data_IF_268952005001
#
_entry.id   IF_268952005001
#
_cell.length_a   1.000
_cell.length_b   1.000
_cell.length_c   1.000
_cell.angle_alpha   90.00
_cell.angle_beta   90.00
_cell.angle_gamma   90.00
#
_symmetry.space_group_name_H-M   'P 1'
#
loop_
_entity.id
_entity.type
_entity.pdbx_description
1 polymer ?
#
# COMPACT_ATOMS: atom_id res chain seq x y z
N UNK A 1 -2.24 -36.25 8.22
CA UNK A 1 -2.30 -34.92 7.17
C UNK A 1 -1.13 -35.36 6.45
N UNK A 2 -1.47 -35.04 4.83
CA UNK A 2 -0.12 -35.40 3.97
C UNK A 2 0.67 -33.66 4.21
N UNK A 3 2.34 -34.49 4.63
CA UNK A 3 2.89 -33.35 4.23
C UNK A 3 2.85 -32.29 2.82
N UNK A 4 2.48 -31.66 2.59
CA UNK A 4 2.85 -30.53 1.58
C UNK A 4 4.61 -30.67 1.02
N UNK A 5 4.60 -30.48 -0.25
CA UNK A 5 6.06 -30.16 -0.44
C UNK A 5 6.56 -29.27 -0.87
N UNK A 6 7.71 -29.16 -0.50
CA UNK A 6 8.37 -27.47 -0.27
C UNK A 6 7.83 -26.42 -1.72
N UNK A 7 8.15 -27.35 -2.67
CA UNK A 7 7.32 -26.81 -3.74
C UNK A 7 6.02 -26.09 -3.89
N UNK A 8 4.99 -27.06 -3.47
CA UNK A 8 3.44 -26.76 -3.60
C UNK A 8 3.49 -25.60 -2.53
N UNK A 9 3.92 -25.57 -1.56
CA UNK A 9 4.32 -24.20 -0.18
C UNK A 9 4.73 -23.38 -0.87
N UNK A 10 5.22 -23.28 -1.97
CA UNK A 10 6.06 -21.80 -2.45
C UNK A 10 5.19 -21.41 -3.05
N UNK A 11 4.08 -22.41 -3.77
CA UNK A 11 2.92 -22.34 -5.05
C UNK A 11 1.69 -21.49 -3.97
N UNK A 12 1.30 -22.15 -3.16
CA UNK A 12 0.23 -21.92 -1.81
C UNK A 12 1.08 -20.20 -1.89
N UNK A 13 2.18 -20.02 -1.72
CA UNK A 13 2.23 -18.79 -0.47
C UNK A 13 2.09 -17.35 -1.69
N UNK A 14 2.39 -17.78 -2.87
CA UNK A 14 1.94 -16.99 -3.89
C UNK A 14 0.68 -16.63 -4.45
N UNK A 15 0.19 -17.58 -4.44
CA UNK A 15 -1.55 -17.32 -4.38
C UNK A 15 -2.16 -16.85 -3.09
N UNK A 16 -1.84 -17.10 -2.08
CA UNK A 16 -2.42 -16.13 -0.94
C UNK A 16 -1.69 -14.53 -0.75
N UNK A 17 -1.12 -14.57 -1.48
CA UNK A 17 0.06 -13.25 -1.20
C UNK A 17 -1.06 -12.51 -2.32
N UNK A 18 -1.26 -12.65 -3.66
CA UNK A 18 -1.95 -12.54 -4.28
C UNK A 18 -3.66 -12.44 -3.93
N UNK A 19 -4.29 -13.18 -3.48
CA UNK A 19 -5.20 -12.74 -2.66
C UNK A 19 -5.29 -11.80 -1.44
N UNK A 20 -4.26 -11.70 -0.67
CA UNK A 20 -4.26 -11.01 0.34
C UNK A 20 -4.00 -9.58 -0.47
N UNK A 21 -3.15 -9.55 -1.45
CA UNK A 21 -3.19 -8.08 -2.65
C UNK A 21 -4.39 -7.33 -2.79
N UNK A 22 -5.26 -8.40 -3.81
CA UNK A 22 -6.53 -8.55 -4.15
C UNK A 22 -7.68 -7.76 -3.05
N UNK A 23 -7.69 -8.32 -2.00
CA UNK A 23 -8.07 -7.91 -1.06
C UNK A 23 -7.78 -6.29 -0.21
N UNK A 24 -6.59 -6.24 -0.18
CA UNK A 24 -6.21 -5.29 0.44
C UNK A 24 -6.85 -3.81 -1.15
N UNK A 25 -6.36 -3.72 -1.90
CA UNK A 25 -7.13 -2.80 -3.49
C UNK A 25 -8.66 -2.94 -3.15
N UNK A 26 -9.33 -4.44 -2.75
CA UNK A 26 -10.68 -3.78 -2.95
C UNK A 26 -11.41 -3.06 -1.58
N UNK A 27 -10.86 -3.57 -0.17
CA UNK A 27 -11.43 -3.07 1.21
C UNK A 27 -10.84 -2.39 2.13
N UNK A 28 -9.03 -2.59 1.51
CA UNK A 28 -8.33 -1.61 1.85
C UNK A 28 -7.35 -2.22 3.41
N UNK A 29 -6.27 -1.76 3.94
CA UNK A 29 -5.65 -2.24 5.24
C UNK A 29 -6.14 -2.80 6.43
N UNK A 30 -7.27 -2.47 6.40
CA UNK A 30 -8.06 -2.53 7.71
C UNK A 30 -8.69 -3.96 7.68
N UNK A 31 -9.01 -4.40 6.26
CA UNK A 31 -10.04 -5.67 6.35
C UNK A 31 -8.96 -6.73 6.30
N UNK A 32 -7.41 -6.57 6.54
CA UNK A 32 -6.56 -7.46 6.37
C UNK A 32 -6.43 -8.26 7.61
N UNK A 33 -7.38 -8.77 8.02
CA UNK A 33 -7.57 -9.64 9.45
C UNK A 33 -7.32 -11.07 9.08
N UNK A 34 -6.82 -11.88 10.01
CA UNK A 34 -6.00 -13.39 10.03
C UNK A 34 -8.01 -13.99 9.81
N UNK A 35 -8.89 -13.68 10.22
CA UNK A 35 -10.53 -14.23 9.78
C UNK A 35 -10.73 -13.96 8.63
N UNK A 36 -11.22 -12.74 7.55
CA UNK A 36 -11.29 -12.34 6.57
C UNK A 36 -10.72 -12.70 5.79
N UNK A 37 -9.05 -13.27 5.48
CA UNK A 37 -8.11 -13.56 5.41
C UNK A 37 -8.22 -15.33 5.10
N UNK A 38 -8.34 -15.85 5.87
CA UNK A 38 -8.50 -17.58 5.86
C UNK A 38 -9.60 -17.62 5.23
N UNK A 39 -11.57 -16.50 5.69
CA UNK A 39 -12.56 -16.76 4.97
C UNK A 39 -12.21 -16.67 3.44
N UNK A 40 -11.78 -15.54 3.29
CA UNK A 40 -11.29 -15.39 1.43
C UNK A 40 -11.08 -16.74 0.70
N UNK A 41 -9.53 -17.17 1.55
CA UNK A 41 -8.69 -18.25 0.88
C UNK A 41 -9.55 -19.54 0.99
N UNK A 42 -9.87 -19.92 2.21
CA UNK A 42 -10.86 -21.40 2.00
C UNK A 42 -9.97 -22.01 3.26
N UNK A 43 -9.05 -21.96 3.90
CA UNK A 43 -8.29 -22.39 5.29
C UNK A 43 -8.82 -22.21 6.54
N UNK A 44 -7.70 -22.83 7.25
CA UNK A 44 -7.77 -22.50 8.91
C UNK A 44 -7.51 -21.62 9.27
N UNK A 45 -7.51 -20.78 10.41
CA UNK A 45 -6.49 -19.63 10.91
C UNK A 45 -5.23 -20.21 11.26
N UNK A 46 -5.29 -21.51 11.78
CA UNK A 46 -3.88 -22.10 12.12
C UNK A 46 -3.20 -22.37 10.88
N UNK A 47 -3.93 -22.97 9.80
CA UNK A 47 -3.19 -23.27 8.48
C UNK A 47 -2.14 -21.99 8.00
N UNK A 48 -3.41 -20.56 7.93
CA UNK A 48 -2.94 -19.46 7.38
C UNK A 48 -1.84 -18.40 8.22
N UNK A 49 -1.70 -19.02 9.64
CA UNK A 49 -0.81 -18.81 10.75
C UNK A 49 0.39 -19.39 10.23
N UNK A 50 0.61 -20.61 9.98
CA UNK A 50 1.59 -20.99 9.24
C UNK A 50 2.46 -20.68 8.01
N UNK A 51 1.81 -19.92 6.98
CA UNK A 51 2.25 -18.87 6.05
C UNK A 51 2.46 -17.73 6.47
N UNK A 52 2.17 -16.89 7.22
CA UNK A 52 1.91 -15.40 8.30
C UNK A 52 1.90 -15.89 8.87
N UNK A 53 3.51 -15.76 10.19
CA UNK A 53 3.29 -15.71 11.63
C UNK A 53 2.59 -14.37 12.46
N UNK A 54 2.50 -12.91 11.58
CA UNK A 54 1.97 -12.32 12.11
C UNK A 54 1.16 -11.34 11.05
N UNK A 55 0.09 -10.57 11.89
CA UNK A 55 -0.38 -9.62 10.66
C UNK A 55 0.42 -8.56 10.61
N UNK A 56 1.55 -8.06 11.08
CA UNK A 56 2.68 -7.34 10.11
C UNK A 56 3.26 -8.19 9.20
N UNK A 57 3.36 -9.48 9.06
CA UNK A 57 4.08 -10.30 7.88
C UNK A 57 2.95 -10.54 6.71
N UNK A 58 1.46 -10.33 7.17
CA UNK A 58 0.96 -10.32 6.50
C UNK A 58 0.85 -8.71 5.54
N UNK A 59 0.98 -7.54 5.88
CA UNK A 59 1.38 -6.35 5.45
C UNK A 59 2.40 -6.41 4.81
N UNK A 60 3.32 -7.18 4.99
CA UNK A 60 5.07 -6.66 4.24
C UNK A 60 4.65 -7.18 2.56
N UNK A 61 3.90 -8.28 2.55
CA UNK A 61 3.58 -8.62 1.33
C UNK A 61 3.05 -7.71 0.35
N UNK A 62 2.35 -6.34 0.83
CA UNK A 62 2.10 -5.60 0.13
C UNK A 62 3.15 -4.57 -0.09
N UNK A 63 4.47 -4.07 0.81
CA UNK A 63 5.39 -3.52 0.46
C UNK A 63 5.88 -3.09 -0.76
N UNK A 64 6.03 -4.94 -1.60
CA UNK A 64 6.38 -4.48 -2.42
C UNK A 64 5.47 -3.88 -3.60
N UNK A 65 4.35 -4.05 -3.69
CA UNK A 65 3.22 -3.93 -4.71
C UNK A 65 2.89 -2.55 -4.63
N UNK A 66 2.35 -2.10 -3.38
CA UNK A 66 1.85 -0.18 -3.28
C UNK A 66 2.85 0.74 -4.19
N UNK A 67 3.97 0.62 -3.85
CA UNK A 67 4.92 1.23 -4.94
C UNK A 67 4.34 1.45 -6.60
N UNK A 68 4.46 0.26 -6.94
CA UNK A 68 3.81 -0.18 -8.87
C UNK A 68 2.51 0.79 -8.91
N UNK A 69 1.62 0.38 -7.85
CA UNK A 69 0.39 0.64 -7.56
C UNK A 69 0.46 2.38 -8.03
N UNK A 70 0.99 3.09 -6.85
CA UNK A 70 0.94 4.47 -7.11
C UNK A 70 1.96 4.86 -8.55
N UNK A 71 3.09 4.30 -8.52
CA UNK A 71 3.59 4.67 -10.03
C UNK A 71 2.96 4.74 -10.68
N UNK A 72 2.28 3.24 -11.15
CA UNK A 72 1.17 3.63 -12.66
C UNK A 72 0.03 4.37 -12.11
N UNK A 73 -0.38 4.70 -11.40
CA UNK A 73 -1.57 5.81 -11.15
C UNK A 73 -0.91 7.35 -11.35
N UNK A 74 0.17 7.55 -11.28
CA UNK A 74 0.72 8.80 -11.95
C UNK A 74 1.62 9.48 -12.56
N UNK A 75 1.28 10.63 -13.20
CA UNK A 75 1.73 10.95 -14.57
C UNK A 75 2.76 12.16 -14.35
N UNK A 76 4.43 11.79 -14.52
CA UNK A 76 5.25 12.85 -14.33
C UNK A 76 5.73 14.07 -15.21
N UNK A 77 4.99 13.81 -16.46
CA UNK A 77 5.41 14.58 -17.60
C UNK A 77 5.72 16.02 -16.64
N UNK A 78 4.25 17.03 -16.05
CA UNK A 78 4.99 18.06 -15.77
C UNK A 78 4.26 18.12 -14.18
N UNK A 79 4.30 19.11 -13.44
CA UNK A 79 3.80 19.71 -12.42
C UNK A 79 2.17 19.85 -12.36
N UNK A 80 1.91 19.99 -13.17
CA UNK A 80 0.24 20.39 -13.12
C UNK A 80 -0.56 19.12 -13.01
N UNK A 81 0.04 18.71 -14.29
CA UNK A 81 -0.39 16.79 -14.54
C UNK A 81 0.01 16.18 -13.19
N UNK A 82 1.16 16.06 -12.78
CA UNK A 82 1.31 15.09 -11.42
C UNK A 82 0.28 15.65 -10.62
N UNK A 83 -0.46 17.14 -10.31
CA UNK A 83 -1.36 17.13 -9.28
C UNK A 83 -2.65 16.62 -9.70
N UNK A 84 -2.84 17.10 -10.89
CA UNK A 84 -4.03 16.36 -11.25
C UNK A 84 -4.58 14.57 -11.70
N UNK A 85 -3.00 14.02 -11.70
CA UNK A 85 -2.87 12.51 -11.49
C UNK A 85 -3.23 12.28 -10.15
N UNK A 86 -2.15 12.66 -9.43
CA UNK A 86 -2.48 12.35 -7.91
C UNK A 86 -4.12 12.76 -6.95
N UNK A 87 -4.45 13.52 -7.72
CA UNK A 87 -6.20 14.04 -6.91
C UNK A 87 -7.09 13.44 -7.53
N UNK A 88 -6.64 12.37 -9.18
CA UNK A 88 -7.89 11.67 -9.55
C UNK A 88 -7.46 10.60 -8.19
N UNK A 89 -6.20 9.91 -9.14
CA UNK A 89 -5.94 8.61 -8.30
C UNK A 89 -6.73 8.23 -6.42
N UNK A 90 -6.58 9.88 -5.98
CA UNK A 90 -7.03 9.65 -4.68
C UNK A 90 -8.63 9.08 -4.75
N UNK A 91 -9.10 9.31 -5.62
CA UNK A 91 -10.76 8.76 -6.03
C UNK A 91 -10.61 7.14 -6.23
N UNK A 92 -9.52 6.34 -6.92
CA UNK A 92 -9.54 5.29 -7.02
C UNK A 92 -9.46 4.26 -5.61
N UNK A 93 -9.48 3.55 -5.64
CA UNK A 93 -9.62 2.17 -4.00
C UNK A 93 -8.15 1.92 -4.06
N UNK A 94 -7.33 1.53 -5.18
CA UNK A 94 -6.31 0.97 -4.74
C UNK A 94 -5.11 2.33 -4.26
N UNK A 95 -5.20 2.85 -5.11
CA UNK A 95 -4.45 3.70 -4.63
C UNK A 95 -4.74 5.18 -3.71
N UNK A 96 -5.83 5.18 -3.22
CA UNK A 96 -6.25 5.68 -1.69
C UNK A 96 -5.91 5.01 -0.73
N UNK A 97 -5.77 3.42 -0.87
CA UNK A 97 -5.97 2.36 -0.07
C UNK A 97 -4.28 2.12 0.65
N UNK A 98 -3.21 2.45 -0.56
CA UNK A 98 -1.77 2.66 -0.29
C UNK A 98 -1.77 3.67 0.04
N UNK A 99 -1.93 5.06 -0.04
CA UNK A 99 -1.89 5.98 0.90
C UNK A 99 -2.06 6.00 2.43
N UNK A 100 -3.31 5.56 2.40
CA UNK A 100 -4.07 5.19 4.52
C UNK A 100 -3.01 4.08 4.60
N UNK A 101 -2.49 3.56 3.65
CA UNK A 101 -1.45 2.04 4.40
C UNK A 101 -0.34 3.02 4.79
N UNK A 102 0.23 3.64 3.90
CA UNK A 102 1.36 4.52 4.39
C UNK A 102 1.12 5.09 5.40
N UNK A 103 0.17 6.33 6.01
CA UNK A 103 0.16 6.57 6.87
C UNK A 103 -0.02 6.10 8.27
N UNK A 104 -1.07 4.75 8.18
CA UNK A 104 -0.73 4.10 9.10
C UNK A 104 0.29 3.36 9.78
N UNK A 105 1.51 3.14 8.63
CA UNK A 105 2.64 2.95 8.74
C UNK A 105 3.26 3.84 9.75
N UNK A 106 3.54 5.42 9.21
CA UNK A 106 3.95 6.08 9.71
C UNK A 106 3.34 6.32 11.15
N UNK A 107 2.42 6.39 11.72
CA UNK A 107 1.73 6.80 12.99
C UNK A 107 2.55 5.50 13.94
N UNK A 108 2.38 3.97 13.12
CA UNK A 108 3.01 3.10 14.57
C UNK A 108 4.38 3.20 14.78
N UNK A 109 5.28 3.80 14.14
CA UNK A 109 6.56 3.62 14.38
C UNK A 109 7.09 5.05 15.13
N UNK A 110 7.31 4.25 16.25
CA UNK A 110 7.83 5.37 17.69
C UNK A 110 9.37 5.74 17.37
N UNK A 111 10.48 4.82 16.95
CA UNK A 111 11.40 5.46 15.95
C UNK A 111 11.43 5.05 15.17
N UNK A 112 11.64 6.13 14.03
CA UNK A 112 11.74 6.02 12.47
C UNK A 112 12.67 4.70 12.11
N UNK A 113 12.42 4.05 12.44
CA UNK A 113 12.71 2.66 11.21
C UNK A 113 12.80 2.74 10.26
N UNK A 114 13.62 3.13 9.09
CA UNK A 114 13.74 3.48 7.30
C UNK A 114 12.18 2.42 6.86
N UNK A 115 10.91 3.15 7.18
CA UNK A 115 10.41 2.96 6.30
C UNK A 115 10.47 1.73 5.17
N UNK A 116 10.82 0.68 5.27
CA UNK A 116 12.38 0.31 4.08
C UNK A 116 12.03 0.47 2.36
N UNK A 117 12.67 1.41 2.32
CA UNK A 117 12.45 2.50 1.74
C UNK A 117 13.24 1.95 0.06
N UNK A 118 12.93 1.04 -0.21
CA UNK A 118 12.95 0.59 -1.79
C UNK A 118 11.78 0.93 -2.08
N UNK A 119 11.27 1.66 -1.37
CA UNK A 119 9.67 2.44 -1.61
C UNK A 119 10.15 3.73 -1.69
N UNK A 120 11.17 4.84 -1.29
CA UNK A 120 11.77 5.72 -1.18
C UNK A 120 12.51 6.21 -2.28
N UNK A 121 12.77 4.76 -2.41
CA UNK A 121 14.53 5.05 -3.85
C UNK A 121 13.72 5.48 -4.97
N UNK A 122 12.99 4.21 -5.80
CA UNK A 122 12.47 4.81 -6.92
C UNK A 122 11.47 6.04 -7.05
N UNK A 123 10.66 5.96 -6.45
CA UNK A 123 9.60 7.50 -5.98
C UNK A 123 10.26 8.57 -5.88
N UNK A 124 11.56 8.80 -5.03
CA UNK A 124 12.06 10.42 -5.12
C UNK A 124 13.02 9.99 -5.56
N UNK A 125 13.60 9.06 -6.61
CA UNK A 125 14.68 9.29 -7.82
C UNK A 125 13.64 10.16 -8.79
N UNK A 126 12.69 9.32 -9.20
CA UNK A 126 11.45 9.44 -10.40
C UNK A 126 11.51 10.88 -9.80
N UNK A 127 10.63 11.35 -8.35
CA UNK A 127 10.76 13.01 -8.58
C UNK A 127 11.69 13.80 -8.36
N UNK A 128 13.02 13.33 -7.99
CA UNK A 128 13.87 14.31 -8.27
C UNK A 128 14.35 14.22 -10.03
N UNK A 129 14.12 13.35 -10.43
CA UNK A 129 14.56 13.53 -12.03
C UNK A 129 13.71 14.00 -12.96
N UNK A 130 12.06 14.37 -12.77
CA UNK A 130 11.32 15.22 -13.02
C UNK A 130 11.18 16.65 -12.19
N UNK A 131 11.28 16.57 -11.47
CA UNK A 131 10.96 17.90 -11.33
C UNK A 131 12.09 18.47 -9.90
N UNK A 132 13.59 18.03 -9.76
CA UNK A 132 14.64 18.77 -9.86
C UNK A 132 14.80 19.07 -7.87
N UNK A 133 14.92 20.52 -7.71
CA UNK A 133 14.79 20.71 -6.50
C UNK A 133 13.11 20.97 -5.84
N UNK A 134 12.63 21.23 -6.67
CA UNK A 134 11.03 21.60 -6.03
C UNK A 134 10.37 20.10 -5.96
N UNK A 135 11.03 18.78 -6.41
CA UNK A 135 10.76 17.63 -6.14
C UNK A 135 9.97 17.77 -4.59
N UNK A 136 10.33 18.16 -3.56
CA UNK A 136 10.38 17.84 -1.91
C UNK A 136 8.93 18.62 -1.30
N UNK A 137 8.96 20.48 -2.37
CA UNK A 137 7.77 20.33 -2.20
C UNK A 137 6.49 19.79 -2.89
N UNK A 138 6.41 19.60 -3.97
CA UNK A 138 5.37 18.80 -4.90
C UNK A 138 4.93 17.48 -3.74
N UNK A 139 6.02 16.65 -3.28
CA UNK A 139 5.48 15.46 -2.44
C UNK A 139 5.02 16.27 -1.43
N UNK A 140 5.06 17.34 -0.62
CA UNK A 140 5.11 17.31 0.45
C UNK A 140 3.30 18.42 0.15
N UNK A 141 3.11 18.88 -0.26
CA UNK A 141 2.08 19.45 -1.30
C UNK A 141 0.79 18.22 -1.57
N UNK A 142 1.50 17.34 -2.16
CA UNK A 142 0.21 15.91 -2.17
C UNK A 142 0.10 15.21 -1.07
N UNK A 143 1.19 15.15 -0.18
CA UNK A 143 0.78 14.31 1.01
C UNK A 143 -0.06 14.97 1.64
N UNK A 144 -0.01 16.02 2.20
CA UNK A 144 -0.79 17.14 2.69
C UNK A 144 -2.23 16.79 2.01
N UNK A 145 -2.55 17.57 0.93
CA UNK A 145 -3.87 17.28 0.09
C UNK A 145 -4.25 16.03 0.94
N UNK A 146 -3.38 14.95 0.22
CA UNK A 146 -4.22 13.36 0.43
C UNK A 146 -4.69 13.42 1.67
N UNK A 147 -3.87 13.92 3.18
CA UNK A 147 -4.25 13.79 4.76
C UNK A 147 -5.40 14.92 4.59
N UNK A 148 -5.84 15.70 3.85
CA UNK A 148 -6.64 16.83 4.29
C UNK A 148 -8.36 15.68 3.76
N UNK A 149 -8.11 15.02 2.56
CA UNK A 149 -8.79 14.85 1.67
C UNK A 149 -9.52 13.22 2.20
N UNK A 150 -8.82 13.07 2.91
CA UNK A 150 -9.36 11.64 3.49
C UNK A 150 -9.79 11.89 4.88
N UNK A 151 -9.62 12.82 5.56
CA UNK A 151 -10.46 13.60 6.91
C UNK A 151 -11.52 14.45 6.43
N UNK A 152 -12.20 14.45 5.52
CA UNK A 152 -13.19 15.31 4.83
C UNK A 152 -13.02 16.48 5.04
N UNK A 153 -11.81 17.19 4.99
CA UNK A 153 -11.41 18.36 6.20
C UNK A 153 -11.93 19.41 4.78
N UNK A 154 -11.80 19.02 3.70
CA UNK A 154 -12.73 19.88 2.95
C UNK A 154 -14.11 19.75 2.67
N UNK A 155 -15.03 18.77 3.28
CA UNK A 155 -16.38 19.14 3.21
C UNK A 155 -16.84 20.26 4.36
N UNK A 156 -17.21 21.14 3.67
CA UNK A 156 -17.96 22.28 4.20
C UNK A 156 -18.84 21.91 4.61
N UNK A 157 -19.37 22.18 6.01
CA UNK A 157 -20.57 21.30 6.73
C UNK A 157 -22.10 22.36 5.87
N UNK A 158 -22.59 21.16 5.39
CA UNK A 158 -24.25 21.59 5.00
C UNK A 158 -24.89 22.39 5.45
#
# INVERSE_FOLDING_TARGET
MARITQAQKIENQKNYDEIVLNLFLAEGHEALTYARIAQEIGISLTTLQGYYPSTRAVRTVLHEHVLAIMMKSLDFSDQETFYRSWQSALTEKPFRHSIKLMFFHASQNCVPEEFNLQVDGEFRQKMTERFGADARAIIEVVIGRSLLQLTNFSRTPA
#
